data_IF_986328046804
#
_entry.id   IF_986328046804
#
_cell.length_a   1.000
_cell.length_b   1.000
_cell.length_c   1.000
_cell.angle_alpha   90.00
_cell.angle_beta   90.00
_cell.angle_gamma   90.00
#
_symmetry.space_group_name_H-M   'P 1'
#
loop_
_entity.id
_entity.type
_entity.pdbx_description
1 polymer ?
#
# COMPACT_ATOMS: atom_id res chain seq x y z
N UNK A 1 17.57 -13.60 25.89
CA UNK A 1 16.39 -11.92 26.07
C UNK A 1 15.27 -12.06 27.31
N UNK A 2 15.43 -11.33 28.19
CA UNK A 2 14.42 -11.48 29.38
C UNK A 2 13.52 -10.66 28.30
N UNK A 3 12.18 -10.33 28.18
CA UNK A 3 11.43 -9.95 27.44
C UNK A 3 11.19 -8.12 28.42
N UNK A 4 11.72 -7.31 27.98
CA UNK A 4 11.99 -5.62 28.87
C UNK A 4 10.69 -5.11 29.34
N UNK A 5 10.28 -6.08 30.28
CA UNK A 5 8.94 -5.10 30.62
C UNK A 5 8.62 -3.59 30.32
N UNK A 6 7.40 -3.36 30.63
CA UNK A 6 7.29 -2.05 29.86
C UNK A 6 7.38 -0.97 30.66
N UNK A 7 8.36 -0.28 30.22
CA UNK A 7 9.06 0.67 31.32
C UNK A 7 7.76 1.53 31.82
N UNK A 8 8.35 1.53 32.88
CA UNK A 8 6.84 2.74 34.23
C UNK A 8 6.16 3.58 33.02
N UNK A 9 7.37 4.50 32.03
CA UNK A 9 6.57 5.49 31.00
C UNK A 9 6.11 5.00 29.79
N UNK A 10 6.00 4.06 29.37
CA UNK A 10 5.54 2.83 28.34
C UNK A 10 4.31 2.90 28.50
N UNK A 11 3.48 2.41 29.99
CA UNK A 11 2.49 2.41 30.59
C UNK A 11 1.76 3.29 30.73
N UNK A 12 2.48 4.73 31.26
CA UNK A 12 1.77 5.42 31.49
C UNK A 12 1.34 6.73 30.33
N UNK A 13 2.08 6.07 28.80
CA UNK A 13 1.83 6.37 27.38
C UNK A 13 0.33 5.62 27.35
N UNK A 14 0.74 4.40 27.61
CA UNK A 14 -0.74 3.19 26.86
C UNK A 14 -1.54 3.98 27.71
N UNK A 15 -1.67 4.21 29.16
CA UNK A 15 -3.11 5.01 29.46
C UNK A 15 -3.35 6.76 29.56
N UNK A 16 -2.33 7.64 29.08
CA UNK A 16 -2.86 8.47 28.26
C UNK A 16 -3.14 8.27 26.63
N UNK A 17 -3.15 7.13 26.07
CA UNK A 17 -4.05 6.76 25.16
C UNK A 17 -5.04 6.29 25.13
N UNK A 18 -5.33 5.41 25.98
CA UNK A 18 -6.24 5.15 26.40
C UNK A 18 -7.71 5.75 27.04
N UNK A 19 -6.95 7.09 27.40
CA UNK A 19 -7.79 8.19 28.25
C UNK A 19 -8.33 9.28 26.99
N UNK A 20 -7.21 9.16 25.84
CA UNK A 20 -7.26 10.14 25.05
C UNK A 20 -8.78 9.47 23.99
N UNK A 21 -8.68 8.03 23.64
CA UNK A 21 -9.21 7.06 22.86
C UNK A 21 -10.55 7.13 23.49
N UNK A 22 -10.85 6.64 24.72
CA UNK A 22 -12.21 6.89 25.37
C UNK A 22 -12.99 7.77 25.38
N UNK A 23 -11.83 9.39 25.66
CA UNK A 23 -12.89 10.94 25.62
C UNK A 23 -13.08 11.05 23.78
N UNK A 24 -12.90 10.04 23.10
CA UNK A 24 -13.13 10.34 21.53
C UNK A 24 -14.25 9.78 21.50
N UNK A 25 -14.32 8.95 22.13
CA UNK A 25 -15.06 7.65 21.81
C UNK A 25 -16.42 8.05 21.87
N UNK A 26 -16.31 8.76 23.46
CA UNK A 26 -17.89 9.09 24.27
C UNK A 26 -18.54 10.71 23.66
N UNK A 27 -17.05 11.02 22.65
CA UNK A 27 -17.87 12.31 22.19
C UNK A 27 -18.47 12.02 20.84
N UNK A 28 -18.05 11.02 19.99
CA UNK A 28 -18.58 10.58 18.79
C UNK A 28 -19.64 9.79 19.37
N UNK A 29 -19.96 8.84 20.54
CA UNK A 29 -21.39 8.33 20.92
C UNK A 29 -22.63 9.19 21.12
N UNK A 30 -21.67 10.65 21.61
CA UNK A 30 -22.62 11.82 22.39
C UNK A 30 -22.59 12.16 21.15
N UNK A 31 -22.29 12.83 19.87
CA UNK A 31 -22.58 13.05 18.72
C UNK A 31 -23.99 12.01 17.93
N UNK A 32 -23.26 10.78 17.67
CA UNK A 32 -24.14 10.00 17.69
C UNK A 32 -25.61 10.12 17.95
N UNK A 33 -25.88 10.24 19.09
CA UNK A 33 -26.72 10.29 19.28
C UNK A 33 -27.89 11.22 19.16
N UNK A 34 -26.90 12.24 18.95
CA UNK A 34 -27.62 13.68 18.33
C UNK A 34 -28.09 13.91 16.93
N UNK A 35 -27.17 13.10 16.14
CA UNK A 35 -27.43 12.93 15.04
C UNK A 35 -28.86 11.39 15.00
N UNK A 36 -29.15 10.88 15.95
CA UNK A 36 -30.17 10.38 16.27
C UNK A 36 -31.83 10.70 16.47
N UNK A 37 -31.45 11.95 16.83
CA UNK A 37 -32.36 12.96 17.37
C UNK A 37 -32.22 13.63 16.12
N UNK A 38 -31.31 14.17 15.21
CA UNK A 38 -31.41 14.43 14.10
C UNK A 38 -32.74 14.24 13.04
N UNK A 39 -32.23 12.49 13.30
CA UNK A 39 -32.95 11.32 11.89
C UNK A 39 -34.43 11.20 12.30
N UNK A 40 -34.93 11.91 13.59
CA UNK A 40 -36.21 11.83 14.36
C UNK A 40 -36.72 10.44 14.50
N UNK A 41 -35.17 9.78 15.06
CA UNK A 41 -35.58 8.74 15.97
C UNK A 41 -35.22 8.94 17.38
N UNK A 42 -36.93 8.57 17.95
CA UNK A 42 -37.96 9.14 19.51
C UNK A 42 -37.34 10.16 20.15
N UNK A 43 -38.20 11.21 20.15
CA UNK A 43 -38.26 12.51 20.59
C UNK A 43 -38.08 13.57 20.07
N UNK A 44 -37.96 13.97 19.09
CA UNK A 44 -37.60 14.63 18.21
C UNK A 44 -38.40 15.52 17.09
N UNK A 45 -40.06 15.26 17.79
CA UNK A 45 -40.58 15.18 16.47
C UNK A 45 -40.85 16.97 16.46
N UNK A 46 -40.94 16.90 17.80
CA UNK A 46 -40.96 18.65 18.21
C UNK A 46 -39.95 19.50 17.68
N UNK A 47 -38.71 19.33 17.46
CA UNK A 47 -37.80 20.21 16.76
C UNK A 47 -38.44 21.18 15.68
N UNK A 48 -38.45 21.91 15.15
CA UNK A 48 -38.43 22.82 13.81
C UNK A 48 -37.10 22.64 12.60
N UNK A 49 -37.52 22.53 11.68
CA UNK A 49 -36.23 22.42 10.58
C UNK A 49 -35.20 22.88 10.71
N UNK A 50 -35.64 24.03 11.73
CA UNK A 50 -34.40 25.31 11.90
C UNK A 50 -33.42 24.69 13.05
N UNK A 51 -33.64 23.88 14.18
CA UNK A 51 -33.81 23.77 15.41
C UNK A 51 -32.86 22.32 15.29
N UNK A 52 -33.17 21.62 14.11
CA UNK A 52 -32.70 20.32 13.93
C UNK A 52 -31.49 20.67 12.79
N UNK A 53 -31.77 21.60 11.92
CA UNK A 53 -30.51 22.19 11.56
C UNK A 53 -29.29 22.67 12.37
N UNK A 54 -29.28 23.63 13.52
CA UNK A 54 -28.31 24.04 14.38
C UNK A 54 -27.83 22.94 15.28
N UNK A 55 -28.77 21.78 15.68
CA UNK A 55 -28.33 20.49 16.63
C UNK A 55 -27.43 19.71 15.45
N UNK A 56 -27.75 19.22 14.29
CA UNK A 56 -26.83 18.77 13.67
C UNK A 56 -25.34 19.84 12.90
N UNK A 57 -25.21 20.84 12.95
CA UNK A 57 -23.89 22.01 13.20
C UNK A 57 -23.50 21.70 14.09
N UNK A 58 -24.00 21.82 15.47
CA UNK A 58 -22.98 21.31 16.66
C UNK A 58 -22.75 20.50 16.91
N UNK A 59 -23.78 18.98 16.25
CA UNK A 59 -22.43 17.60 16.19
C UNK A 59 -21.90 17.61 15.29
N UNK A 60 -21.75 17.93 14.18
CA UNK A 60 -20.84 17.88 13.29
C UNK A 60 -19.38 18.93 14.17
N UNK A 61 -19.33 19.93 14.49
CA UNK A 61 -18.33 21.11 15.57
C UNK A 61 -17.92 20.10 16.01
N UNK A 62 -18.78 19.42 17.37
CA UNK A 62 -18.10 18.31 18.04
C UNK A 62 -17.27 17.21 17.72
N UNK A 63 -17.93 16.98 16.88
CA UNK A 63 -16.77 15.74 15.97
C UNK A 63 -15.47 15.99 15.54
N UNK A 64 -15.69 17.55 14.93
CA UNK A 64 -14.35 17.96 14.50
C UNK A 64 -13.62 18.28 15.35
N UNK A 65 -13.98 18.83 17.01
CA UNK A 65 -13.24 19.14 17.88
C UNK A 65 -12.76 18.02 18.72
N UNK A 66 -13.29 16.65 18.31
CA UNK A 66 -12.76 15.32 18.66
C UNK A 66 -11.85 14.97 18.16
N UNK A 67 -11.88 15.00 16.97
CA UNK A 67 -10.71 14.71 15.70
C UNK A 67 -9.70 15.02 16.23
N UNK A 68 -9.85 16.81 15.92
CA UNK A 68 -8.57 17.64 16.43
C UNK A 68 -7.96 16.92 17.90
N UNK A 69 -8.53 16.58 18.78
CA UNK A 69 -8.32 16.28 20.41
C UNK A 69 -7.46 14.49 19.90
N UNK A 70 -7.93 14.25 19.16
CA UNK A 70 -7.32 12.92 19.17
C UNK A 70 -5.96 12.56 18.41
N UNK A 71 -6.07 13.51 17.38
CA UNK A 71 -4.75 14.13 16.14
C UNK A 71 -4.14 14.31 17.46
N UNK A 72 -3.99 15.39 17.80
CA UNK A 72 -3.04 16.24 18.93
C UNK A 72 -2.39 14.76 20.28
N UNK A 73 -3.25 14.52 20.34
CA UNK A 73 -2.74 13.33 21.64
C UNK A 73 -1.79 12.28 21.30
N UNK A 74 -2.51 12.03 19.87
CA UNK A 74 -1.61 10.81 18.80
C UNK A 74 -0.24 11.89 18.52
N UNK A 75 -0.37 12.67 18.21
CA UNK A 75 1.17 13.47 17.54
C UNK A 75 2.32 13.80 19.05
N UNK A 76 1.36 13.91 20.15
CA UNK A 76 2.43 14.21 21.57
C UNK A 76 2.90 12.88 21.64
N UNK A 77 2.06 11.58 21.67
CA UNK A 77 2.75 10.50 21.76
C UNK A 77 3.77 9.91 20.89
N UNK A 78 3.63 10.63 19.88
CA UNK A 78 4.31 9.75 18.52
C UNK A 78 5.73 11.20 18.91
N UNK A 79 5.82 12.04 19.31
CA UNK A 79 6.87 12.91 19.67
C UNK A 79 7.24 12.17 21.01
N UNK A 80 6.74 11.93 21.89
CA UNK A 80 7.47 11.09 23.03
C UNK A 80 8.15 9.80 22.68
N UNK A 81 7.49 8.86 21.58
CA UNK A 81 7.97 7.98 21.10
C UNK A 81 9.56 8.13 20.48
N UNK A 82 9.47 9.00 19.42
CA UNK A 82 10.42 9.69 18.84
C UNK A 82 11.98 9.55 19.79
N UNK A 83 11.67 10.95 21.00
CA UNK A 83 12.47 11.10 21.75
C UNK A 83 12.82 9.93 22.52
N UNK A 84 12.39 9.08 22.55
CA UNK A 84 12.56 7.72 23.83
C UNK A 84 12.95 6.83 22.26
N UNK A 85 13.34 6.66 21.55
CA UNK A 85 14.23 6.24 20.37
C UNK A 85 12.97 5.06 20.34
N UNK A 86 12.04 4.77 20.47
CA UNK A 86 11.21 3.84 20.19
C UNK A 86 10.37 3.36 19.07
N UNK A 87 10.08 4.70 18.46
CA UNK A 87 9.88 4.72 16.70
C UNK A 87 11.26 5.98 16.06
N UNK A 88 11.35 5.20 14.81
CA UNK A 88 12.29 5.79 14.21
C UNK A 88 11.15 7.70 13.57
N UNK A 89 12.50 8.29 14.11
CA UNK A 89 11.79 9.64 13.76
C UNK A 89 10.50 9.38 12.23
N UNK A 90 9.68 10.64 12.24
CA UNK A 90 9.18 10.14 11.07
C UNK A 90 9.75 10.93 9.76
N UNK A 91 9.67 9.61 8.89
CA UNK A 91 10.24 9.83 7.08
C UNK A 91 10.24 11.06 6.94
N UNK A 92 11.81 12.16 7.50
CA UNK A 92 11.54 13.00 6.48
C UNK A 92 11.27 13.10 4.96
N UNK A 93 10.13 13.83 4.72
CA UNK A 93 9.74 13.38 3.35
C UNK A 93 11.24 13.67 2.52
N UNK A 94 11.63 12.73 1.96
CA UNK A 94 12.86 12.25 0.96
C UNK A 94 13.32 13.51 0.38
N UNK A 95 14.34 13.88 0.25
CA UNK A 95 14.89 14.20 -0.69
C UNK A 95 14.71 14.05 -1.92
N UNK A 96 14.51 14.33 -3.04
CA UNK A 96 14.22 14.00 -4.35
C UNK A 96 15.23 12.58 -4.96
N UNK A 97 14.87 11.65 -5.24
CA UNK A 97 15.47 10.90 -5.62
C UNK A 97 16.69 11.02 -6.32
N UNK A 98 18.15 10.76 -6.81
CA UNK A 98 19.08 11.22 -7.50
C UNK A 98 18.67 10.81 -9.04
N UNK A 99 18.65 11.81 -10.25
CA UNK A 99 17.89 11.31 -11.34
C UNK A 99 18.53 9.82 -11.86
N UNK A 100 19.52 9.51 -11.59
CA UNK A 100 20.01 8.25 -11.66
C UNK A 100 18.91 6.58 -11.28
N UNK A 101 18.77 7.01 -10.08
CA UNK A 101 17.34 6.21 -9.50
C UNK A 101 15.72 6.19 -10.29
N UNK A 102 15.33 7.49 -10.50
CA UNK A 102 14.31 7.32 -11.77
C UNK A 102 14.64 6.91 -12.70
N UNK A 103 15.95 7.84 -13.01
CA UNK A 103 16.18 6.27 -14.80
C UNK A 103 16.20 4.76 -14.76
N UNK A 104 16.78 4.69 -13.62
CA UNK A 104 16.90 3.22 -13.41
C UNK A 104 15.35 2.53 -13.22
N UNK A 105 14.31 3.13 -12.27
CA UNK A 105 12.87 2.55 -12.30
C UNK A 105 12.22 2.96 -13.36
N UNK A 106 12.49 3.89 -14.68
CA UNK A 106 11.76 4.12 -16.06
C UNK A 106 12.21 2.63 -16.81
N UNK A 107 13.67 2.30 -17.03
CA UNK A 107 14.39 2.07 -17.71
C UNK A 107 13.75 0.48 -17.35
N UNK A 108 13.38 0.25 -16.08
CA UNK A 108 13.35 -1.48 -15.29
C UNK A 108 11.90 -1.70 -15.80
N UNK A 109 10.96 -0.17 -16.43
CA UNK A 109 9.54 -0.66 -16.93
C UNK A 109 8.22 -0.53 -15.72
N UNK A 110 8.57 0.45 -14.12
CA UNK A 110 8.39 0.17 -13.39
C UNK A 110 6.75 1.39 -13.43
N UNK A 111 7.14 2.65 -14.03
CA UNK A 111 6.31 3.96 -14.18
C UNK A 111 5.15 3.07 -15.29
N UNK A 112 5.60 2.10 -16.47
CA UNK A 112 4.78 1.56 -17.61
C UNK A 112 3.39 0.67 -16.84
N UNK A 113 4.07 -0.14 -16.11
CA UNK A 113 3.74 -1.04 -15.32
C UNK A 113 2.43 -0.42 -13.86
N UNK A 114 0.98 -1.32 -14.44
CA UNK A 114 0.10 -1.10 -13.41
C UNK A 114 0.72 -1.73 -12.39
N UNK A 115 -0.24 -1.16 -11.27
CA UNK A 115 -0.42 -1.94 -9.85
C UNK A 115 -0.49 -2.94 -9.60
N UNK A 116 -1.26 -4.00 -10.47
CA UNK A 116 -1.69 -4.96 -10.64
C UNK A 116 -0.93 -5.84 -10.86
N UNK A 117 -0.27 -5.61 -12.23
CA UNK A 117 1.04 -5.84 -12.86
C UNK A 117 2.29 -6.26 -12.12
N UNK A 118 2.26 -5.25 -11.58
CA UNK A 118 3.53 -5.32 -10.01
C UNK A 118 3.66 -6.28 -9.37
N UNK A 119 1.86 -6.19 -8.73
CA UNK A 119 1.70 -6.87 -7.68
C UNK A 119 1.48 -8.41 -7.99
N UNK A 120 1.54 -8.84 -9.11
CA UNK A 120 1.26 -10.27 -9.55
C UNK A 120 2.45 -10.65 -9.90
N UNK A 121 3.98 -10.01 -10.69
CA UNK A 121 5.23 -10.16 -10.60
C UNK A 121 5.47 -10.50 -9.25
N UNK A 122 5.22 -9.51 -7.86
CA UNK A 122 5.99 -9.96 -6.44
C UNK A 122 5.37 -11.45 -6.29
N UNK A 123 4.00 -11.74 -6.64
CA UNK A 123 3.05 -12.85 -5.79
C UNK A 123 4.03 -14.05 -6.83
N UNK A 124 4.02 -13.75 -8.27
CA UNK A 124 5.40 -14.89 -8.78
C UNK A 124 6.65 -15.52 -8.71
N UNK A 125 7.27 -13.91 -8.23
CA UNK A 125 8.83 -14.29 -8.09
C UNK A 125 8.81 -14.52 -6.35
N UNK A 126 8.03 -13.99 -5.28
CA UNK A 126 7.94 -14.96 -4.21
C UNK A 126 7.67 -16.86 -3.81
N UNK A 127 6.54 -16.84 -4.71
CA UNK A 127 6.37 -18.05 -5.28
C UNK A 127 7.71 -18.78 -5.59
N UNK A 128 8.15 -18.80 -6.42
CA UNK A 128 9.70 -18.64 -7.27
C UNK A 128 10.50 -19.37 -5.90
N UNK A 129 11.16 -18.12 -5.23
CA UNK A 129 11.62 -18.17 -3.86
C UNK A 129 11.27 -19.46 -3.13
N UNK A 130 9.93 -19.60 -2.88
CA UNK A 130 9.49 -20.29 -1.91
C UNK A 130 9.42 -21.83 -2.31
N UNK A 131 9.36 -22.34 -3.87
CA UNK A 131 9.39 -23.52 -4.23
C UNK A 131 10.70 -24.07 -4.64
N UNK A 132 12.19 -23.16 -4.44
CA UNK A 132 13.54 -23.61 -4.70
C UNK A 132 13.36 -23.30 -2.74
N UNK A 133 13.20 -23.02 -2.10
CA UNK A 133 13.35 -22.95 -0.62
C UNK A 133 13.09 -24.52 -0.33
N UNK A 134 11.48 -24.24 -0.70
CA UNK A 134 10.76 -26.07 -0.42
C UNK A 134 11.74 -27.30 -0.85
N UNK A 135 12.17 -27.20 -2.44
CA UNK A 135 12.85 -28.36 -3.27
C UNK A 135 14.36 -28.32 -2.50
N UNK A 136 14.45 -27.19 -2.12
CA UNK A 136 16.36 -27.62 -0.85
C UNK A 136 15.82 -28.48 0.19
N UNK A 137 14.83 -29.00 0.40
CA UNK A 137 14.16 -29.69 1.74
C UNK A 137 14.28 -30.84 1.26
N UNK A 138 13.93 -31.23 -0.27
CA UNK A 138 13.53 -32.57 -0.75
C UNK A 138 15.13 -33.67 -0.37
N UNK A 139 16.38 -33.27 -0.74
CA UNK A 139 17.14 -34.13 -0.98
C UNK A 139 17.37 -35.09 1.15
N UNK A 140 17.42 -36.00 1.01
CA UNK A 140 17.63 -36.63 2.12
C UNK A 140 18.83 -37.07 3.09
N UNK A 141 19.74 -36.04 2.18
CA UNK A 141 21.42 -35.69 2.45
C UNK A 141 21.31 -35.59 4.12
N UNK A 142 22.09 -36.00 5.24
CA UNK A 142 22.24 -35.61 6.53
C UNK A 142 22.69 -34.47 6.59
N UNK A 143 21.37 -33.60 7.39
CA UNK A 143 21.99 -31.71 7.86
C UNK A 143 22.05 -32.38 9.66
N UNK A 144 22.43 -30.95 9.63
CA UNK A 144 22.34 -30.73 11.10
C UNK A 144 20.99 -30.34 11.75
N UNK A 145 20.21 -31.02 12.68
CA UNK A 145 19.28 -30.48 13.15
C UNK A 145 18.59 -28.99 13.24
N UNK A 146 19.06 -28.60 13.75
CA UNK A 146 19.50 -26.80 13.76
C UNK A 146 19.30 -26.43 12.45
N UNK A 147 19.95 -26.58 11.69
CA UNK A 147 19.49 -26.20 9.90
C UNK A 147 18.11 -26.65 9.36
N UNK A 148 17.58 -28.06 9.65
CA UNK A 148 16.42 -28.06 9.11
C UNK A 148 15.31 -27.68 9.75
N UNK A 149 15.24 -27.25 11.21
CA UNK A 149 14.48 -26.52 11.75
C UNK A 149 14.73 -24.64 10.74
N UNK A 150 15.38 -24.47 11.14
CA UNK A 150 16.01 -23.11 10.66
C UNK A 150 15.53 -22.98 9.39
N UNK A 151 15.71 -23.96 8.31
CA UNK A 151 15.09 -24.18 6.65
C UNK A 151 13.56 -24.21 6.43
N UNK A 152 12.77 -24.69 7.58
CA UNK A 152 11.20 -25.50 7.65
C UNK A 152 10.66 -23.86 8.15
N UNK A 153 11.17 -23.24 9.07
CA UNK A 153 10.61 -22.34 9.68
C UNK A 153 10.91 -20.76 8.84
N UNK A 154 11.69 -20.81 7.82
CA UNK A 154 12.26 -20.05 6.72
C UNK A 154 11.12 -20.26 5.57
N UNK A 155 10.96 -21.89 5.35
CA UNK A 155 9.61 -21.80 4.11
C UNK A 155 8.25 -21.14 5.26
N UNK A 156 8.17 -21.25 6.07
CA UNK A 156 6.80 -20.53 6.74
C UNK A 156 6.55 -19.07 6.75
N UNK A 157 7.85 -18.95 6.47
CA UNK A 157 8.03 -16.82 6.83
C UNK A 157 7.83 -16.82 5.41
N UNK A 158 8.42 -17.30 4.08
CA UNK A 158 8.04 -16.75 2.76
C UNK A 158 6.45 -16.99 2.29
N UNK A 159 6.43 -18.16 2.65
CA UNK A 159 4.64 -18.76 2.55
C UNK A 159 3.65 -17.52 3.24
N UNK A 160 3.94 -17.17 4.52
CA UNK A 160 3.44 -15.80 4.76
C UNK A 160 3.56 -14.40 4.15
N UNK A 161 4.59 -14.19 3.75
CA UNK A 161 5.00 -12.76 3.10
C UNK A 161 4.45 -13.37 1.07
N UNK A 162 4.27 -14.49 0.81
CA UNK A 162 3.41 -14.78 -0.61
C UNK A 162 1.86 -14.57 -0.59
N UNK A 163 1.35 -15.40 1.12
CA UNK A 163 -0.27 -14.56 1.08
C UNK A 163 -0.22 -13.64 1.06
N UNK A 164 0.60 -12.67 1.95
CA UNK A 164 0.34 -11.48 2.17
C UNK A 164 0.29 -10.26 0.70
N UNK A 165 1.33 -11.09 -0.23
CA UNK A 165 1.52 -10.38 -1.64
C UNK A 165 0.59 -10.85 -2.79
N UNK A 166 -0.47 -11.97 -2.37
CA UNK A 166 -1.58 -12.44 -3.30
C UNK A 166 -2.12 -11.51 -2.71
N UNK A 167 -3.20 -11.16 -1.58
CA UNK A 167 -3.92 -10.63 -0.73
C UNK A 167 -3.87 -9.33 -1.34
N UNK A 168 -2.45 -8.17 -1.88
CA UNK A 168 -1.96 -7.33 -2.13
C UNK A 168 -2.40 -7.31 -3.71
N UNK A 169 -2.40 -8.54 -4.09
CA UNK A 169 -2.45 -8.35 -6.01
C UNK A 169 -3.86 -8.75 -5.88
N UNK A 170 -4.86 -9.60 -5.31
CA UNK A 170 -6.34 -9.22 -5.34
C UNK A 170 -6.91 -8.23 -5.01
N UNK A 171 -6.59 -7.46 -4.16
CA UNK A 171 -7.02 -6.21 -3.70
C UNK A 171 -6.73 -5.24 -4.81
N UNK A 172 -5.54 -5.18 -5.48
CA UNK A 172 -5.11 -4.48 -6.78
C UNK A 172 -6.01 -4.40 -8.55
N UNK A 173 -6.86 -5.66 -8.21
CA UNK A 173 -8.02 -5.84 -9.28
C UNK A 173 -9.30 -5.82 -8.63
N UNK A 174 -9.05 -4.80 -7.34
CA UNK A 174 -10.44 -5.00 -6.98
C UNK A 174 -11.39 -5.90 -6.12
N UNK A 175 -10.87 -6.92 -6.58
CA UNK A 175 -11.57 -8.24 -5.26
C UNK A 175 -12.19 -7.84 -4.20
N UNK A 176 -13.21 -7.81 -3.74
CA UNK A 176 -14.17 -7.71 -2.02
C UNK A 176 -12.98 -8.17 -1.17
N UNK A 177 -13.31 -7.34 0.08
CA UNK A 177 -12.67 -8.13 1.39
C UNK A 177 -13.78 -9.20 1.82
N UNK A 178 -15.11 -9.96 1.27
CA UNK A 178 -15.57 -10.57 1.64
C UNK A 178 -15.05 -11.70 0.58
N UNK A 179 -15.01 -11.57 -0.50
CA UNK A 179 -14.42 -12.57 -1.67
C UNK A 179 -13.37 -13.17 -0.76
N UNK A 180 -12.01 -12.11 -0.69
CA UNK A 180 -11.09 -13.21 0.26
C UNK A 180 -10.86 -13.42 1.56
N UNK A 181 -11.67 -12.99 2.33
CA UNK A 181 -12.00 -13.51 3.78
C UNK A 181 -12.77 -15.19 3.72
N UNK A 182 -14.04 -15.45 2.33
CA UNK A 182 -14.20 -16.54 1.80
C UNK A 182 -13.12 -17.21 1.76
N UNK A 183 -12.53 -16.64 0.86
CA UNK A 183 -11.47 -18.16 0.56
C UNK A 183 -10.38 -18.57 1.40
N UNK A 184 -9.86 -17.30 2.10
CA UNK A 184 -8.85 -17.61 3.32
C UNK A 184 -10.11 -18.41 4.75
N UNK A 185 -10.88 -18.08 4.84
CA UNK A 185 -11.43 -18.64 6.16
C UNK A 185 -12.50 -19.72 5.94
N UNK A 186 -12.57 -20.10 4.60
CA UNK A 186 -13.14 -21.74 4.64
C UNK A 186 -12.43 -22.55 5.02
N UNK A 187 -11.15 -22.46 5.20
CA UNK A 187 -9.97 -23.69 5.54
C UNK A 187 -10.43 -23.98 7.03
N UNK A 188 -11.21 -23.63 7.64
CA UNK A 188 -11.29 -23.82 9.40
C UNK A 188 -12.75 -25.00 9.29
N UNK A 189 -13.26 -26.00 8.71
CA UNK A 189 -14.02 -26.64 9.61
C UNK A 189 -13.62 -27.36 10.91
N UNK A 190 -13.59 -26.43 11.86
CA UNK A 190 -13.64 -26.31 13.41
C UNK A 190 -13.63 -25.38 13.95
N UNK A 191 -14.92 -24.79 14.41
CA UNK A 191 -14.95 -24.53 16.33
C UNK A 191 -14.72 -23.01 16.07
N UNK A 192 -15.96 -22.50 16.65
CA UNK A 192 -16.26 -21.46 17.98
C UNK A 192 -15.04 -20.38 18.39
N UNK A 193 -14.87 -19.21 17.20
CA UNK A 193 -13.87 -18.24 17.35
C UNK A 193 -14.65 -16.74 17.01
N UNK A 194 -14.37 -16.15 18.28
CA UNK A 194 -14.89 -15.03 18.43
C UNK A 194 -14.09 -13.58 17.87
N UNK A 195 -12.99 -14.25 17.59
CA UNK A 195 -11.61 -13.38 17.23
C UNK A 195 -11.11 -13.38 16.03
N UNK A 196 -12.00 -13.84 15.08
CA UNK A 196 -11.19 -13.29 13.67
C UNK A 196 -11.41 -12.10 13.62
N UNK A 197 -10.53 -11.70 13.35
CA UNK A 197 -10.05 -9.98 12.69
C UNK A 197 -10.36 -10.60 11.30
N UNK A 198 -11.36 -9.52 10.59
CA UNK A 198 -11.82 -9.37 9.70
C UNK A 198 -10.35 -9.85 8.70
N UNK A 199 -10.18 -9.86 7.24
CA UNK A 199 -9.13 -9.92 6.46
C UNK A 199 -8.63 -8.94 6.54
N UNK A 200 -9.37 -7.62 6.09
CA UNK A 200 -8.92 -6.35 5.93
C UNK A 200 -8.21 -5.74 7.19
N UNK A 201 -8.74 -5.93 8.39
CA UNK A 201 -8.19 -5.77 9.79
C UNK A 201 -6.24 -6.47 9.65
N UNK A 202 -6.26 -7.56 9.23
CA UNK A 202 -5.03 -8.09 9.20
C UNK A 202 -4.54 -7.85 8.12
N UNK A 203 -4.77 -7.34 6.88
CA UNK A 203 -3.86 -6.95 5.69
C UNK A 203 -4.12 -5.23 5.73
N UNK A 204 -4.64 -4.58 6.42
CA UNK A 204 -4.53 -2.80 6.23
C UNK A 204 -3.19 -2.34 6.01
N UNK A 205 -2.33 -3.07 6.81
CA UNK A 205 -1.03 -2.25 7.24
C UNK A 205 -0.05 -2.61 5.91
N UNK A 206 -0.01 -3.51 5.03
CA UNK A 206 0.32 -4.57 4.20
C UNK A 206 -0.10 -3.87 3.23
N UNK A 207 -1.23 -3.49 2.76
CA UNK A 207 -1.85 -2.47 2.19
C UNK A 207 -1.26 -1.08 1.94
N UNK A 208 -1.44 -0.68 2.47
CA UNK A 208 -1.08 0.77 2.97
C UNK A 208 0.26 1.03 2.78
N UNK A 209 1.29 0.54 3.20
CA UNK A 209 3.00 -0.10 3.04
C UNK A 209 2.95 -0.32 1.39
N UNK A 210 2.53 -0.73 0.59
CA UNK A 210 2.29 -1.29 -0.77
C UNK A 210 2.11 -0.17 -1.59
N UNK A 211 1.13 0.50 -1.23
CA UNK A 211 0.56 2.07 -1.83
C UNK A 211 1.79 3.17 -1.56
N UNK A 212 2.02 3.44 -0.47
CA UNK A 212 3.13 4.08 -0.21
C UNK A 212 4.43 3.97 -0.78
N UNK A 213 4.79 2.38 -1.20
CA UNK A 213 5.60 2.49 -1.72
C UNK A 213 5.30 2.68 -3.24
N UNK A 214 4.19 2.47 -3.66
CA UNK A 214 3.69 2.65 -5.16
C UNK A 214 4.07 4.19 -5.53
N UNK A 215 3.56 4.95 -4.42
CA UNK A 215 3.76 6.52 -4.77
C UNK A 215 5.44 6.98 -4.06
N UNK A 216 5.81 6.36 -3.62
CA UNK A 216 7.65 6.53 -3.25
C UNK A 216 8.17 5.08 -2.66
N UNK A 217 8.82 4.79 -4.27
CA UNK A 217 9.81 3.60 -4.10
C UNK A 217 10.89 3.22 -3.58
N UNK A 218 10.83 4.57 -3.37
CA UNK A 218 12.38 4.76 -2.43
C UNK A 218 11.96 6.00 -1.31
N UNK A 219 12.58 5.47 -0.06
CA UNK A 219 13.15 6.55 0.82
C UNK A 219 13.95 6.89 1.82
N UNK A 220 14.72 7.91 2.07
CA UNK A 220 16.06 8.80 2.65
C UNK A 220 16.10 8.44 3.89
N UNK A 221 16.71 7.37 5.13
CA UNK A 221 16.73 7.18 6.25
C UNK A 221 17.92 6.99 6.63
N UNK A 222 18.96 8.02 7.35
CA UNK A 222 20.36 8.73 7.89
C UNK A 222 21.23 8.04 6.71
N UNK A 223 21.04 8.73 5.33
CA UNK A 223 22.07 8.80 4.83
C UNK A 223 21.79 7.94 3.55
N UNK A 224 21.05 6.78 3.73
CA UNK A 224 20.53 5.85 2.79
C UNK A 224 19.33 5.49 2.41
N UNK A 225 19.04 4.93 0.72
CA UNK A 225 17.86 4.86 0.41
C UNK A 225 17.47 3.67 0.74
N UNK A 226 16.09 3.41 1.17
CA UNK A 226 15.64 2.39 1.25
C UNK A 226 14.59 2.04 0.47
N UNK A 227 14.19 0.39 -0.29
CA UNK A 227 13.67 0.29 -1.27
C UNK A 227 11.87 0.24 -0.12
N UNK A 228 11.12 1.03 -0.72
CA UNK A 228 9.42 0.45 0.25
C UNK A 228 8.61 -0.66 -0.70
N UNK A 229 9.15 -0.98 -1.82
CA UNK A 229 8.21 -2.31 -3.10
C UNK A 229 9.19 -3.59 -2.96
N UNK A 230 9.04 -4.63 -2.77
CA UNK A 230 10.28 -5.68 -3.48
C UNK A 230 10.63 -5.15 -4.20
N UNK A 231 11.10 -6.06 -4.46
CA UNK A 231 12.48 -5.88 -5.92
C UNK A 231 11.57 -6.45 -7.67
N UNK A 232 10.66 -7.33 -7.34
CA UNK A 232 10.05 -7.46 -8.42
C UNK A 232 9.10 -6.43 -8.90
N UNK A 233 8.66 -5.79 -7.88
CA UNK A 233 8.30 -4.08 -8.60
C UNK A 233 8.92 -3.29 -8.84
N UNK A 234 9.97 -2.88 -8.36
CA UNK A 234 10.89 -2.29 -8.67
C UNK A 234 11.17 -2.59 -9.63
N UNK A 235 11.76 -3.38 -10.14
CA UNK A 235 12.53 -3.66 -10.95
C UNK A 235 11.32 -4.71 -12.12
N UNK A 236 10.46 -4.57 -12.93
CA UNK A 236 9.14 -5.45 -13.48
C UNK A 236 10.24 -5.94 -14.48
N UNK A 237 10.91 -5.51 -15.39
CA UNK A 237 11.43 -6.26 -16.63
C UNK A 237 12.61 -7.06 -16.18
N UNK A 238 13.50 -7.03 -15.47
CA UNK A 238 14.38 -7.63 -14.91
C UNK A 238 13.76 -8.86 -14.17
N UNK A 239 13.06 -9.20 -13.40
CA UNK A 239 12.07 -10.00 -12.41
C UNK A 239 11.48 -11.03 -13.79
N UNK A 240 10.32 -10.36 -14.65
CA UNK A 240 10.40 -11.14 -15.25
C UNK A 240 11.24 -12.04 -15.89
N UNK A 241 12.23 -11.11 -16.97
CA UNK A 241 13.17 -12.15 -17.02
C UNK A 241 14.01 -13.20 -16.59
N UNK A 242 14.10 -12.52 -15.26
CA UNK A 242 14.84 -13.94 -14.35
C UNK A 242 13.42 -15.23 -14.13
N UNK A 243 12.07 -14.67 -14.19
CA UNK A 243 11.08 -15.65 -13.94
C UNK A 243 10.76 -16.94 -14.95
N UNK A 244 10.88 -15.65 -16.35
CA UNK A 244 10.92 -16.94 -17.67
C UNK A 244 11.95 -17.79 -17.51
N UNK A 245 13.18 -17.49 -17.32
CA UNK A 245 14.44 -18.09 -16.87
C UNK A 245 14.24 -19.29 -15.85
N UNK A 246 13.61 -18.95 -14.89
CA UNK A 246 13.07 -19.88 -13.37
C UNK A 246 12.18 -21.02 -14.20
N UNK A 247 10.86 -20.90 -14.76
CA UNK A 247 9.84 -21.29 -15.50
C UNK A 247 10.52 -22.56 -16.03
N UNK A 248 11.42 -21.87 -17.46
CA UNK A 248 12.17 -22.22 -18.45
C UNK A 248 13.15 -23.49 -17.70
N UNK A 249 13.90 -23.59 -16.96
CA UNK A 249 14.30 -24.61 -16.32
C UNK A 249 13.74 -25.68 -15.53
N UNK A 250 12.66 -25.83 -15.32
CA UNK A 250 12.10 -26.02 -13.63
C UNK A 250 10.48 -26.90 -14.74
N UNK A 251 10.32 -26.41 -15.94
CA UNK A 251 9.04 -26.72 -16.55
C UNK A 251 8.85 -28.59 -16.86
N UNK A 252 8.16 -28.88 -16.24
CA UNK A 252 7.71 -30.68 -16.65
C UNK A 252 6.66 -31.16 -17.48
N UNK A 253 6.74 -31.92 -17.91
CA UNK A 253 5.78 -31.87 -19.83
C UNK A 253 3.96 -32.08 -18.57
N UNK A 254 3.82 -31.96 -17.61
CA UNK A 254 2.75 -31.80 -17.23
C UNK A 254 2.20 -30.56 -16.44
N UNK A 255 3.44 -29.55 -16.51
CA UNK A 255 2.86 -28.36 -16.18
C UNK A 255 1.22 -27.41 -17.07
N UNK A 256 0.74 -27.22 -16.40
CA UNK A 256 -0.51 -26.83 -16.89
C UNK A 256 0.09 -25.33 -18.22
N UNK A 257 -0.40 -25.62 -19.34
CA UNK A 257 0.41 -24.88 -20.71
C UNK A 257 -0.11 -23.51 -20.82
N UNK A 258 -1.17 -23.22 -19.59
CA UNK A 258 -2.17 -22.30 -19.30
C UNK A 258 -2.11 -20.82 -20.49
N UNK A 259 -2.01 -21.29 -21.74
CA UNK A 259 -2.06 -19.79 -22.70
C UNK A 259 -0.81 -20.28 -24.00
N UNK A 260 -0.64 -21.83 -24.05
CA UNK A 260 1.33 -21.65 -24.57
C UNK A 260 2.11 -22.10 -23.73
N UNK A 261 3.22 -22.10 -24.52
CA UNK A 261 5.11 -21.58 -24.32
C UNK A 261 4.80 -20.01 -24.15
N UNK A 262 3.86 -19.22 -23.98
CA UNK A 262 3.93 -17.71 -23.54
C UNK A 262 4.91 -17.68 -22.18
N UNK A 263 6.00 -17.09 -22.21
CA UNK A 263 7.03 -16.38 -21.18
C UNK A 263 5.95 -15.30 -19.60
N UNK A 264 6.71 -15.87 -18.70
CA UNK A 264 5.95 -14.67 -17.47
C UNK A 264 5.53 -13.28 -18.28
N UNK A 265 7.06 -13.13 -19.19
CA UNK A 265 6.79 -11.55 -19.58
C UNK A 265 5.86 -11.22 -20.49
N UNK A 266 5.29 -12.30 -21.18
CA UNK A 266 3.94 -11.92 -22.22
C UNK A 266 3.16 -11.71 -22.02
N UNK A 267 2.80 -11.58 -20.35
CA UNK A 267 1.57 -11.19 -19.24
C UNK A 267 1.83 -10.15 -18.91
N UNK A 268 2.98 -9.44 -19.06
CA UNK A 268 3.59 -8.03 -18.56
C UNK A 268 4.13 -6.90 -19.45
N UNK A 269 3.43 -5.64 -18.90
CA UNK A 269 3.88 -4.39 -19.86
C UNK A 269 3.37 -4.03 -20.55
N UNK A 270 3.05 -5.26 -22.35
CA UNK A 270 2.89 -4.81 -23.10
C UNK A 270 1.14 -5.40 -23.66
N UNK A 271 0.71 -6.12 -22.57
CA UNK A 271 -0.82 -6.56 -22.77
C UNK A 271 -1.58 -5.19 -22.76
N UNK A 272 -2.15 -4.84 -23.91
CA UNK A 272 -3.02 -3.69 -24.49
C UNK A 272 -4.61 -3.64 -23.64
N UNK A 273 -4.69 -2.69 -23.39
CA UNK A 273 -6.35 -1.62 -23.66
C UNK A 273 -7.14 -1.80 -22.24
N UNK A 274 -7.11 -2.63 -21.95
CA UNK A 274 -8.85 -3.20 -20.68
C UNK A 274 -8.72 -2.75 -19.20
N UNK A 275 -7.18 -2.93 -18.86
CA UNK A 275 -6.96 -2.82 -17.05
C UNK A 275 -6.64 -1.28 -16.56
N UNK A 276 -5.95 -0.72 -18.05
CA UNK A 276 -5.39 0.76 -17.93
C UNK A 276 -6.12 1.78 -17.82
N UNK A 277 -7.82 1.79 -17.85
CA UNK A 277 -8.17 2.61 -18.08
C UNK A 277 -8.76 2.43 -16.32
N UNK A 278 -9.18 1.63 -15.52
CA UNK A 278 -9.03 1.64 -14.67
C UNK A 278 -7.96 1.75 -13.78
N UNK A 279 -6.91 1.23 -13.72
CA UNK A 279 -5.83 2.09 -13.54
C UNK A 279 -5.64 3.75 -13.32
N UNK A 280 -5.60 3.96 -14.46
CA UNK A 280 -5.55 5.88 -14.78
C UNK A 280 -6.71 6.03 -13.71
N UNK A 281 -7.94 5.73 -13.20
CA UNK A 281 -8.89 6.22 -12.73
C UNK A 281 -8.37 6.14 -11.37
N UNK A 282 -7.88 4.71 -10.81
CA UNK A 282 -7.57 4.79 -9.75
C UNK A 282 -6.40 5.46 -9.30
N UNK A 283 -5.15 5.53 -10.21
CA UNK A 283 -3.98 6.49 -10.11
C UNK A 283 -4.57 8.18 -9.66
N UNK A 284 -5.53 8.70 -10.70
CA UNK A 284 -6.15 9.89 -10.60
C UNK A 284 -7.37 10.14 -9.25
N UNK A 285 -7.65 9.03 -8.96
CA UNK A 285 -8.29 9.09 -7.67
C UNK A 285 -7.58 8.74 -6.55
N UNK A 286 -6.55 7.96 -6.69
CA UNK A 286 -5.36 8.11 -5.62
C UNK A 286 -4.99 9.19 -5.41
N UNK A 287 -4.70 10.31 -6.26
CA UNK A 287 -3.66 11.67 -6.09
C UNK A 287 -5.27 12.49 -5.21
N UNK A 288 -6.36 12.30 -5.80
CA UNK A 288 -7.44 13.00 -5.79
C UNK A 288 -7.89 12.88 -4.75
N UNK A 289 -8.19 11.41 -4.13
CA UNK A 289 -8.89 11.40 -2.67
C UNK A 289 -7.32 11.96 -1.92
N UNK A 290 -6.71 11.67 -2.25
CA UNK A 290 -5.38 12.53 -0.89
C UNK A 290 -5.55 13.63 -0.93
N UNK A 291 -5.51 14.94 -1.79
CA UNK A 291 -5.83 15.68 -2.10
C UNK A 291 -6.91 16.70 -1.74
N UNK A 292 -8.32 15.69 -1.85
CA UNK A 292 -9.77 16.66 -1.70
C UNK A 292 -9.83 16.13 0.12
N UNK A 293 -9.32 15.13 0.60
CA UNK A 293 -10.19 14.86 1.90
C UNK A 293 -8.87 15.78 2.96
N UNK A 294 -8.27 16.84 2.68
CA UNK A 294 -7.25 17.62 3.18
C UNK A 294 -6.12 16.72 3.72
N UNK A 295 -5.80 15.54 3.58
CA UNK A 295 -4.62 15.16 3.95
C UNK A 295 -3.72 15.86 3.06
N UNK A 296 -2.33 15.92 3.75
CA UNK A 296 -1.55 17.10 3.44
C UNK A 296 -1.02 16.39 1.69
N UNK A 297 -0.91 18.05 0.87
CA UNK A 297 -0.73 17.94 -0.37
C UNK A 297 0.96 16.85 -1.09
N UNK A 298 0.23 15.79 -1.93
CA UNK A 298 1.44 14.98 -1.98
C UNK A 298 2.68 15.57 -2.06
N UNK A 299 3.78 14.99 -1.45
CA UNK A 299 4.89 15.76 -1.55
C UNK A 299 5.59 15.40 -2.76
N UNK A 300 6.26 16.12 -3.47
CA UNK A 300 7.31 16.04 -4.46
C UNK A 300 7.90 15.20 -5.05
N UNK A 301 7.83 14.46 -4.31
CA UNK A 301 8.53 12.54 -5.02
C UNK A 301 7.12 11.66 -5.81
N UNK A 302 6.13 11.64 -4.28
CA UNK A 302 5.10 11.04 -5.27
C UNK A 302 4.40 12.05 -6.43
N UNK A 303 3.85 13.51 -6.67
CA UNK A 303 3.74 14.48 -7.35
C UNK A 303 4.51 13.94 -8.88
N UNK A 304 5.76 13.69 -8.85
CA UNK A 304 6.62 13.24 -9.91
C UNK A 304 6.39 11.75 -10.32
N UNK A 305 6.38 10.74 -9.15
CA UNK A 305 6.18 9.66 -9.42
C UNK A 305 4.30 9.21 -10.48
N UNK A 306 3.29 10.14 -10.05
CA UNK A 306 1.99 10.79 -10.77
C UNK A 306 2.56 10.65 -12.39
N UNK A 307 3.24 11.60 -12.17
CA UNK A 307 3.15 11.97 -13.62
C UNK A 307 4.40 11.21 -14.92
N UNK A 308 5.37 10.66 -13.80
CA UNK A 308 5.89 9.59 -14.76
C UNK A 308 4.92 8.44 -15.47
N UNK A 309 4.28 8.31 -14.33
CA UNK A 309 3.03 7.75 -14.79
C UNK A 309 2.04 7.99 -15.80
N UNK A 310 1.85 8.92 -15.28
CA UNK A 310 0.67 10.05 -16.13
C UNK A 310 0.80 9.60 -17.89
N UNK A 311 2.65 10.14 -18.05
CA UNK A 311 2.74 10.12 -19.31
C UNK A 311 2.64 9.10 -19.73
N UNK A 312 2.76 7.53 -19.87
CA UNK A 312 2.68 6.17 -20.75
C UNK A 312 1.49 6.34 -21.10
N UNK A 313 0.79 6.31 -19.85
CA UNK A 313 -0.51 6.12 -20.05
C UNK A 313 -2.00 7.03 -20.94
N UNK A 314 -1.24 8.37 -21.33
CA UNK A 314 -1.95 9.26 -21.59
C UNK A 314 -1.50 9.40 -23.47
N UNK A 315 0.08 8.27 -23.17
CA UNK A 315 0.07 8.05 -24.74
C UNK A 315 -0.28 6.89 -25.24
N UNK A 316 -0.51 5.94 -24.15
CA UNK A 316 -1.30 4.50 -24.50
C UNK A 316 -3.24 4.91 -25.18
N UNK A 317 -3.55 5.65 -24.24
CA UNK A 317 -4.94 6.64 -24.51
C UNK A 317 -5.31 6.70 -25.49
N UNK A 318 -4.16 7.25 -26.07
CA UNK A 318 -4.43 8.86 -27.11
C UNK A 318 -4.25 8.16 -28.44
N UNK A 319 -5.85 8.73 -29.02
CA UNK A 319 -6.54 8.45 -30.42
C UNK A 319 -5.59 8.86 -31.53
N UNK A 320 -4.84 8.11 -32.59
CA UNK A 320 -4.36 8.32 -33.54
C UNK A 320 -5.12 9.66 -34.02
N UNK A 321 -4.11 10.72 -34.57
CA UNK A 321 -5.31 11.84 -35.03
C UNK A 321 -6.22 12.77 -34.26
N UNK A 322 -6.36 12.53 -33.00
CA UNK A 322 -6.87 13.31 -32.07
C UNK A 322 -6.19 14.99 -31.61
N UNK A 323 -6.45 15.71 -32.11
CA UNK A 323 -5.49 17.05 -31.60
C UNK A 323 -5.71 17.41 -29.66
N UNK A 324 -6.75 16.70 -29.35
CA UNK A 324 -7.08 17.21 -27.80
C UNK A 324 -6.46 16.37 -26.92
N UNK A 325 -5.71 15.14 -27.57
CA UNK A 325 -5.44 13.57 -26.94
C UNK A 325 -3.85 14.15 -27.19
N UNK A 326 -3.32 14.94 -28.18
CA UNK A 326 -2.09 15.36 -28.48
C UNK A 326 -1.40 16.76 -27.50
N UNK A 327 -2.94 17.22 -27.18
CA UNK A 327 -2.46 18.58 -27.07
C UNK A 327 -2.45 18.17 -24.83
N UNK A 328 -3.24 17.24 -25.10
CA UNK A 328 -3.04 16.84 -23.27
C UNK A 328 -1.80 16.32 -22.77
N UNK A 329 -1.68 15.37 -23.97
CA UNK A 329 -0.32 14.69 -23.57
C UNK A 329 0.69 15.62 -24.27
N UNK A 330 0.98 16.48 -24.53
CA UNK A 330 1.79 17.54 -25.11
C UNK A 330 1.78 18.52 -23.33
N UNK A 331 1.18 18.76 -23.16
CA UNK A 331 1.38 19.08 -21.75
C UNK A 331 1.49 18.58 -20.49
N UNK A 332 0.88 16.94 -20.26
CA UNK A 332 1.81 16.20 -19.29
C UNK A 332 2.80 16.08 -19.52
N UNK A 333 3.44 15.65 -20.48
CA UNK A 333 4.95 16.06 -20.72
C UNK A 333 5.43 17.43 -19.88
N UNK A 334 5.19 18.29 -20.55
CA UNK A 334 5.56 19.97 -20.28
C UNK A 334 5.70 20.10 -18.80
N UNK A 335 4.31 19.72 -18.30
CA UNK A 335 4.50 19.41 -16.56
C UNK A 335 5.63 18.53 -15.58
N UNK A 336 5.78 17.64 -16.36
CA UNK A 336 6.61 16.69 -16.18
C UNK A 336 8.04 16.70 -15.76
N UNK A 337 8.71 17.03 -17.57
CA UNK A 337 9.59 18.10 -17.36
C UNK A 337 9.94 19.10 -16.55
N UNK A 338 8.92 19.88 -16.19
CA UNK A 338 8.76 21.01 -14.75
C UNK A 338 9.25 20.48 -13.72
N UNK A 339 8.91 19.34 -13.27
CA UNK A 339 8.68 18.61 -11.69
C UNK A 339 10.36 17.59 -11.80
N UNK A 340 10.79 17.58 -13.14
CA UNK A 340 12.15 16.91 -13.12
C UNK A 340 13.39 17.92 -12.68
N UNK A 341 13.05 19.13 -13.36
CA UNK A 341 14.08 20.40 -13.53
C UNK A 341 14.51 20.81 -11.88
N UNK A 342 12.44 21.06 -11.37
CA UNK A 342 12.89 21.45 -10.37
C UNK A 342 13.55 20.36 -8.97
N UNK A 343 13.53 19.21 -9.16
CA UNK A 343 14.11 18.04 -8.47
C UNK A 343 15.05 18.27 -8.43
N UNK A 344 16.60 18.55 -9.19
CA UNK A 344 17.11 18.37 -9.44
C UNK A 344 18.06 19.54 -8.23
N UNK A 345 18.60 19.33 -7.07
CA UNK A 345 19.32 20.33 -6.55
C UNK A 345 20.62 21.16 -7.34
N UNK A 346 20.27 22.32 -7.18
CA UNK A 346 21.65 23.12 -7.92
C UNK A 346 22.89 22.94 -7.13
N UNK A 347 23.53 21.94 -7.64
CA UNK A 347 25.02 21.48 -7.33
C UNK A 347 25.45 23.29 -7.08
N UNK A 348 25.83 23.74 -5.63
CA UNK A 348 26.40 24.94 -5.86
C UNK A 348 28.18 24.39 -5.50
N UNK A 349 29.17 24.67 -6.65
CA UNK A 349 29.95 24.80 -6.92
C UNK A 349 30.89 25.42 -5.69
#
# INVERSE_FOLDING_TARGET
MSPLAPSTRARDLSHKTEKAWTAARRAADRAMSRSDCWRGAAGSSELTAEERTEVGRGALAAMDEAIIRLQAARDALSAELLDAGVLAPPLVESEDLPATTWQALADEGHFEATEGELARLVVSDLAADLADAAHQLVPTQPRRGDVLVESADSIVHQAQALLTAVVIAARARATSWDEIDNVIGERGEDLDAPARRPAEARYAQAIAEWHRGIDRPYHSYGGRMHAQLPDAALRPRWSARHLDRWVLARRQPRDNDGGGNAPVSAHTVDAAGADHTSWLISTMLGVSSRTMYGLREPGSVATRVHAERKVPALAAAAKPGDPKDAETLAAARTALEALRQAGTPAVSE
#
